data_IF_605922382446
#
_entry.id   IF_605922382446
#
_cell.length_a   1.000
_cell.length_b   1.000
_cell.length_c   1.000
_cell.angle_alpha   90.00
_cell.angle_beta   90.00
_cell.angle_gamma   90.00
#
_symmetry.space_group_name_H-M   'P 1'
#
loop_
_entity.id
_entity.type
_entity.pdbx_description
1 polymer ?
#
# COMPACT_ATOMS: atom_id res chain seq x y z
N UNK A 1 16.88 -3.84 -9.38
CA UNK A 1 15.51 -3.33 -9.29
C UNK A 1 15.19 -2.29 -8.12
N UNK A 2 15.12 -1.12 -8.84
CA UNK A 2 14.80 0.22 -7.97
C UNK A 2 13.19 0.72 -8.03
N UNK A 3 12.40 0.01 -8.72
CA UNK A 3 10.84 0.55 -9.03
C UNK A 3 9.93 -1.04 -9.26
N UNK A 4 8.47 -0.42 -9.04
CA UNK A 4 7.84 -1.48 -9.61
C UNK A 4 6.48 -0.72 -9.97
N UNK A 5 6.13 -1.24 -11.15
CA UNK A 5 4.95 -1.07 -11.21
C UNK A 5 3.49 -1.53 -10.81
N UNK A 6 2.48 -0.31 -10.66
CA UNK A 6 1.33 -1.04 -10.13
C UNK A 6 0.28 -0.73 -10.80
N UNK A 7 -0.90 -1.05 -11.18
CA UNK A 7 -1.87 -1.24 -12.29
C UNK A 7 -3.03 -1.77 -11.51
N UNK A 8 -4.17 -0.84 -11.51
CA UNK A 8 -5.19 -1.19 -11.48
C UNK A 8 -5.98 -0.70 -12.52
N UNK A 9 -7.00 -1.68 -13.40
CA UNK A 9 -7.44 -1.71 -14.61
C UNK A 9 -6.71 -0.32 -15.82
N UNK A 10 -7.17 0.87 -15.99
CA UNK A 10 -6.67 1.75 -16.61
C UNK A 10 -5.47 2.73 -16.30
N UNK A 11 -5.39 2.38 -15.24
CA UNK A 11 -4.43 3.31 -14.00
C UNK A 11 -3.41 2.24 -14.29
N UNK A 12 -2.08 3.36 -14.12
CA UNK A 12 -0.77 2.75 -13.88
C UNK A 12 0.17 3.83 -13.02
N UNK A 13 0.67 3.30 -12.48
CA UNK A 13 1.53 4.22 -11.69
C UNK A 13 2.86 3.37 -11.40
N UNK A 14 3.84 3.97 -11.33
CA UNK A 14 5.36 3.44 -11.20
C UNK A 14 6.12 4.16 -9.56
N UNK A 15 6.17 2.94 -8.92
CA UNK A 15 6.56 3.89 -7.48
C UNK A 15 8.19 3.03 -7.70
N UNK A 16 9.07 4.05 -6.30
CA UNK A 16 10.35 3.67 -5.99
C UNK A 16 10.22 2.93 -5.00
N UNK A 17 11.00 1.98 -4.73
CA UNK A 17 11.25 1.14 -3.98
C UNK A 17 12.27 1.75 -2.67
N UNK A 18 12.28 1.77 -1.43
CA UNK A 18 12.60 2.30 -0.22
C UNK A 18 13.79 1.30 0.39
N UNK A 19 14.74 1.02 -0.64
CA UNK A 19 15.62 0.12 0.14
C UNK A 19 16.25 0.42 0.90
N UNK A 20 16.68 1.74 1.10
CA UNK A 20 17.64 2.03 2.07
C UNK A 20 16.87 2.28 3.90
N UNK A 21 15.15 2.78 3.47
CA UNK A 21 14.70 2.98 4.88
C UNK A 21 14.27 1.49 5.36
N UNK A 22 13.72 0.78 4.21
CA UNK A 22 13.00 -0.76 4.30
C UNK A 22 13.47 -1.91 3.47
N UNK A 23 14.89 -2.15 4.20
CA UNK A 23 15.39 -3.09 3.04
C UNK A 23 14.74 -3.99 3.57
N UNK A 24 14.18 -5.09 4.28
CA UNK A 24 13.68 -5.97 4.63
C UNK A 24 12.49 -6.67 4.19
N UNK A 25 11.63 -5.68 4.10
CA UNK A 25 10.21 -5.24 3.43
C UNK A 25 10.37 -5.32 2.16
N UNK A 26 11.36 -4.39 1.75
CA UNK A 26 11.75 -4.21 -0.07
C UNK A 26 11.91 -5.89 -0.78
N UNK A 27 12.37 -6.14 -0.11
CA UNK A 27 13.18 -8.05 -0.92
C UNK A 27 12.32 -9.14 -0.01
N UNK A 28 10.89 -9.14 0.88
CA UNK A 28 9.93 -9.97 0.99
C UNK A 28 8.98 -9.96 0.06
N UNK A 29 8.98 -8.40 -0.39
CA UNK A 29 7.71 -8.03 -1.02
C UNK A 29 7.85 -8.29 -2.78
N UNK A 30 9.38 -8.12 -3.06
CA UNK A 30 10.06 -8.46 -4.36
C UNK A 30 10.32 -9.87 -4.55
N UNK A 31 10.64 -10.66 -3.50
CA UNK A 31 10.06 -11.73 -3.48
C UNK A 31 8.95 -12.72 -4.04
N UNK A 32 7.62 -12.36 -4.09
CA UNK A 32 6.58 -11.96 -4.10
C UNK A 32 6.03 -11.86 -5.19
N UNK A 33 6.53 -11.08 -6.29
CA UNK A 33 5.95 -10.58 -7.74
C UNK A 33 5.70 -11.59 -8.36
N UNK A 34 5.12 -11.52 -9.61
CA UNK A 34 3.66 -10.41 -9.48
C UNK A 34 3.01 -10.59 -8.38
N UNK A 35 2.51 -9.13 -7.84
CA UNK A 35 1.48 -9.75 -6.21
C UNK A 35 0.29 -9.42 -7.07
N UNK A 36 -0.51 -9.92 -6.81
CA UNK A 36 -2.03 -9.91 -7.23
C UNK A 36 -3.04 -10.00 -6.17
N UNK A 37 -3.52 -8.80 -5.84
CA UNK A 37 -4.87 -8.65 -5.05
C UNK A 37 -5.97 -8.00 -5.17
N UNK A 38 -6.55 -7.44 -3.89
CA UNK A 38 -8.07 -6.05 -4.44
C UNK A 38 -7.51 -4.86 -3.37
N UNK A 39 -8.17 -3.96 -3.52
CA UNK A 39 -7.78 -3.13 -2.33
C UNK A 39 -10.11 -2.38 -2.78
N UNK A 40 -10.19 -1.77 -1.51
CA UNK A 40 -11.02 -1.56 -0.95
C UNK A 40 -10.45 0.00 -0.17
N UNK A 41 -12.03 0.94 -0.53
CA UNK A 41 -11.60 2.28 0.53
C UNK A 41 -11.62 2.11 1.77
N UNK A 42 -10.35 2.85 2.51
CA UNK A 42 -10.65 2.82 4.03
C UNK A 42 -10.90 4.01 4.51
N UNK A 43 -11.83 4.58 4.44
CA UNK A 43 -12.66 5.77 5.29
C UNK A 43 -12.31 6.35 6.37
N UNK A 44 -12.45 5.20 7.24
CA UNK A 44 -11.85 5.15 8.65
C UNK A 44 -10.20 5.79 8.87
N UNK A 45 -9.34 5.94 7.84
CA UNK A 45 -8.24 6.03 7.26
C UNK A 45 -7.91 7.47 7.03
N UNK A 46 -9.08 7.67 6.10
CA UNK A 46 -9.14 8.90 5.05
C UNK A 46 -8.96 8.76 3.98
N UNK A 47 -8.17 9.16 3.01
CA UNK A 47 -8.31 9.15 2.11
C UNK A 47 -6.85 8.14 1.13
N UNK A 48 -7.17 7.05 1.54
CA UNK A 48 -6.49 5.68 1.06
C UNK A 48 -7.53 4.81 0.64
N UNK A 49 -6.68 3.73 0.05
CA UNK A 49 -7.35 2.06 -0.09
C UNK A 49 -6.05 1.45 0.21
N UNK A 50 -6.88 -0.35 0.60
CA UNK A 50 -6.15 -0.92 1.15
C UNK A 50 -6.19 -2.34 0.65
N UNK A 51 -5.36 -3.20 0.72
CA UNK A 51 -6.01 -4.91 0.27
C UNK A 51 -5.61 -5.37 1.93
N UNK A 52 -6.70 -5.96 1.88
CA UNK A 52 -6.92 -6.54 3.30
C UNK A 52 -6.34 -8.22 3.26
N UNK A 53 -5.07 -8.58 3.74
CA UNK A 53 -4.61 -9.92 3.60
C UNK A 53 -4.90 -10.70 4.70
N UNK A 54 -5.46 -10.57 5.85
CA UNK A 54 -5.57 -11.62 6.45
C UNK A 54 -4.93 -11.98 7.36
N UNK A 55 -4.31 -13.42 7.59
CA UNK A 55 -3.23 -13.53 7.94
C UNK A 55 -1.99 -14.18 7.00
N UNK A 56 -2.03 -13.66 6.19
CA UNK A 56 -0.56 -13.58 5.17
C UNK A 56 0.26 -12.94 5.84
N UNK A 57 1.79 -13.81 5.90
CA UNK A 57 2.53 -13.41 6.56
C UNK A 57 4.17 -13.31 5.74
N UNK A 58 4.50 -12.11 5.47
CA UNK A 58 5.38 -11.49 4.78
C UNK A 58 7.02 -11.99 5.39
N UNK A 59 7.04 -12.17 6.63
CA UNK A 59 8.21 -12.66 7.32
C UNK A 59 8.96 -11.38 7.61
N UNK A 60 8.18 -10.92 8.22
CA UNK A 60 8.92 -9.53 8.56
C UNK A 60 8.07 -8.66 9.68
N UNK A 61 8.94 -7.77 10.42
CA UNK A 61 8.53 -7.25 11.38
C UNK A 61 8.57 -5.51 11.20
N UNK A 62 8.14 -4.61 12.22
CA UNK A 62 8.22 -3.47 11.87
C UNK A 62 9.83 -2.75 11.30
N UNK A 63 9.33 -2.00 10.52
CA UNK A 63 10.36 -1.87 9.61
C UNK A 63 10.08 0.21 9.07
N UNK A 64 11.25 0.91 9.38
CA UNK A 64 10.25 2.38 8.54
C UNK A 64 9.15 2.78 9.02
N UNK A 65 8.55 2.10 10.21
CA UNK A 65 7.42 2.51 10.15
C UNK A 65 6.41 3.90 10.58
N UNK A 66 5.53 4.16 10.15
CA UNK A 66 4.64 5.46 10.33
C UNK A 66 2.95 5.18 9.91
N UNK A 67 2.56 6.28 10.93
CA UNK A 67 1.02 6.14 11.05
C UNK A 67 0.55 7.55 10.50
N UNK A 68 1.18 7.98 9.83
CA UNK A 68 1.31 9.19 8.50
C UNK A 68 1.88 9.45 7.62
N UNK A 69 1.58 8.42 6.53
CA UNK A 69 1.61 8.44 5.02
C UNK A 69 1.40 9.25 4.62
N UNK A 70 1.76 10.22 3.43
CA UNK A 70 1.77 11.21 2.75
C UNK A 70 1.65 10.50 1.31
N UNK A 71 0.52 11.59 0.19
CA UNK A 71 -0.03 11.07 -0.68
C UNK A 71 1.26 10.41 -1.58
N UNK A 72 0.46 8.94 -2.25
CA UNK A 72 1.75 8.09 -3.02
C UNK A 72 2.29 7.10 -2.02
N UNK A 73 2.13 7.54 -1.21
CA UNK A 73 3.18 6.19 -0.09
C UNK A 73 2.69 4.79 0.05
N UNK A 74 3.01 3.87 0.07
CA UNK A 74 2.25 2.74 0.05
C UNK A 74 3.11 1.62 1.36
N UNK A 75 2.28 1.51 2.38
CA UNK A 75 2.61 0.93 3.71
C UNK A 75 2.25 -0.59 3.85
N UNK A 76 2.88 -1.15 3.81
CA UNK A 76 3.08 -2.35 4.39
C UNK A 76 2.80 -3.09 6.07
N UNK A 77 1.42 -3.26 6.32
CA UNK A 77 1.65 -4.28 8.19
C UNK A 77 1.73 -5.44 7.98
N UNK A 78 2.93 -5.79 8.74
CA UNK A 78 2.82 -7.36 8.79
C UNK A 78 1.83 -7.60 10.34
N UNK A 79 0.45 -8.20 10.18
CA UNK A 79 -0.12 -8.75 10.80
C UNK A 79 0.50 -8.81 12.63
N UNK A 80 0.03 -8.12 13.19
CA UNK A 80 0.14 -7.64 14.94
C UNK A 80 -1.18 -7.77 15.53
N UNK A 81 -1.78 -6.17 16.22
CA UNK A 81 -2.59 -6.12 16.26
C UNK A 81 -3.68 -6.39 15.68
N UNK A 82 -3.48 -5.99 14.36
CA UNK A 82 -4.71 -6.11 13.79
C UNK A 82 -4.18 -7.32 12.32
N UNK A 83 -4.81 -7.50 11.20
CA UNK A 83 -4.47 -8.22 9.99
C UNK A 83 -3.45 -7.69 9.27
N UNK A 84 -2.92 -8.43 8.83
CA UNK A 84 -1.74 -8.02 7.63
C UNK A 84 -2.27 -7.45 6.64
N UNK A 85 -1.89 -6.21 5.67
CA UNK A 85 -2.27 -5.52 4.97
C UNK A 85 -0.98 -4.27 4.05
N UNK A 86 -2.01 -3.92 2.60
CA UNK A 86 -1.22 -2.92 2.15
C UNK A 86 -2.23 -1.89 1.82
N UNK A 87 -1.45 -0.90 2.71
CA UNK A 87 -2.49 0.73 2.33
C UNK A 87 -1.47 1.47 1.21
N UNK A 88 -2.29 2.15 0.43
CA UNK A 88 -2.03 3.12 -0.30
C UNK A 88 -2.98 4.47 -0.05
N UNK A 89 -2.32 5.66 0.25
CA UNK A 89 -2.39 7.12 0.53
C UNK A 89 -2.46 7.98 -0.85
N UNK A 90 -3.98 8.04 -1.04
CA UNK A 90 -4.05 9.21 -2.22
C UNK A 90 -4.11 10.76 -1.91
N UNK A 91 -4.21 10.36 -0.03
CA UNK A 91 -4.80 12.11 0.69
C UNK A 91 -4.27 12.37 1.44
N UNK A 92 -5.19 13.16 2.24
CA UNK A 92 -5.04 12.98 3.86
C UNK A 92 -4.84 11.89 4.54
N UNK A 93 -4.27 10.87 5.24
CA UNK A 93 -4.38 9.93 5.77
C UNK A 93 -4.14 10.02 6.99
N UNK A 94 -4.56 8.89 8.04
CA UNK A 94 -3.95 8.76 9.43
C UNK A 94 -3.67 6.88 9.48
N UNK A 95 -3.08 6.08 9.42
CA UNK A 95 -3.48 5.25 9.30
C UNK A 95 -3.88 4.21 10.73
N UNK A 96 -5.27 3.71 10.36
CA UNK A 96 -5.76 3.51 11.56
C UNK A 96 -6.57 1.75 11.23
N UNK A 97 -7.10 1.59 12.29
CA UNK A 97 -7.87 -0.04 11.96
C UNK A 97 -9.04 0.20 13.03
N UNK A 98 -9.86 -0.90 13.01
CA UNK A 98 -10.56 -1.14 13.88
C UNK A 98 -10.35 -1.20 15.40
N UNK A 99 -9.39 -1.67 15.72
CA UNK A 99 -8.05 -1.92 17.54
C UNK A 99 -7.54 -0.06 17.63
N UNK A 100 -7.82 0.51 16.09
CA UNK A 100 -7.03 2.01 16.69
C UNK A 100 -5.95 2.16 15.87
N UNK A 101 -5.17 3.16 16.24
CA UNK A 101 -4.04 3.83 15.51
C UNK A 101 -2.81 2.74 14.77
N UNK A 102 -2.35 2.42 13.49
CA UNK A 102 -1.34 1.59 13.33
C UNK A 102 -0.37 2.69 12.72
N UNK A 103 0.96 1.16 12.70
CA UNK A 103 1.89 2.22 11.97
C UNK A 103 2.55 0.62 10.66
N UNK A 104 2.27 1.13 10.06
CA UNK A 104 2.80 0.53 8.81
C UNK A 104 4.41 0.85 8.24
N UNK A 105 4.85 -0.26 7.42
CA UNK A 105 6.18 -0.12 7.12
C UNK A 105 6.35 0.27 5.95
N UNK A 106 6.63 1.97 5.60
CA UNK A 106 6.50 2.72 4.73
C UNK A 106 7.94 1.95 3.65
N UNK A 107 7.36 1.37 2.47
CA UNK A 107 8.32 0.31 1.39
C UNK A 107 8.54 0.76 -0.02
N UNK A 108 7.18 2.01 -0.26
CA UNK A 108 7.39 2.25 -1.42
C UNK A 108 6.58 3.43 -2.10
N UNK A 109 6.81 4.38 -2.52
CA UNK A 109 6.79 5.71 -3.16
C UNK A 109 6.48 5.99 -4.53
N UNK A 110 5.16 5.80 -4.83
CA UNK A 110 4.57 6.52 -6.38
C UNK A 110 5.16 7.84 -6.40
N UNK A 111 6.02 7.44 -7.70
CA UNK A 111 6.68 8.51 -8.07
C UNK A 111 5.96 9.28 -9.73
N UNK A 112 5.27 8.00 -10.05
CA UNK A 112 4.73 8.74 -11.74
C UNK A 112 3.25 7.68 -11.71
N UNK A 113 2.45 8.93 -11.90
CA UNK A 113 1.16 8.99 -12.39
C UNK A 113 -0.04 9.47 -11.09
N UNK A 114 0.92 10.22 -10.05
CA UNK A 114 0.20 10.69 -9.01
C UNK A 114 -0.82 11.66 -9.28
N UNK A 115 -1.33 12.16 -10.90
CA UNK A 115 -2.62 13.21 -11.10
C UNK A 115 -3.55 12.20 -10.76
N UNK A 116 -3.74 10.64 -10.98
CA UNK A 116 -4.46 9.49 -11.44
C UNK A 116 -4.68 9.03 -10.34
N UNK A 117 -4.32 9.28 -8.45
CA UNK A 117 -4.62 8.91 -7.55
C UNK A 117 -6.08 9.04 -6.76
N UNK A 118 -6.36 10.49 -6.51
CA UNK A 118 -7.30 10.65 -6.53
C UNK A 118 -8.62 10.11 -7.15
N UNK A 119 -8.56 9.53 -8.31
CA UNK A 119 -9.28 9.43 -9.32
C UNK A 119 -9.85 7.59 -9.18
N UNK A 120 -8.51 7.26 -8.86
CA UNK A 120 -8.83 5.90 -8.41
C UNK A 120 -9.25 5.51 -6.62
N UNK A 121 -8.96 6.53 -6.17
CA UNK A 121 -9.65 6.43 -4.59
C UNK A 121 -11.28 6.93 -5.06
N UNK A 122 -11.59 7.53 -5.80
CA UNK A 122 -12.87 8.04 -5.81
C UNK A 122 -13.89 6.60 -6.23
N UNK A 123 -13.07 5.78 -7.32
CA UNK A 123 -13.19 4.70 -7.67
C UNK A 123 -13.59 3.68 -6.78
N UNK A 124 -12.32 3.26 -5.92
CA UNK A 124 -12.75 2.44 -5.17
C UNK A 124 -14.03 2.68 -3.79
N UNK A 125 -13.63 4.21 -3.32
CA UNK A 125 -15.31 4.30 -3.03
C UNK A 125 -16.38 4.14 -2.99
N UNK A 126 -16.45 4.53 -4.60
CA UNK A 126 -18.08 4.37 -4.67
C UNK A 126 -18.51 3.15 -5.77
N UNK A 127 -17.43 2.68 -6.74
CA UNK A 127 -17.70 1.23 -7.13
C UNK A 127 -17.26 -0.07 -6.26
N UNK A 128 -16.59 -0.03 -5.12
CA UNK A 128 -16.02 -1.17 -4.53
C UNK A 128 -14.88 -1.58 -4.84
N UNK A 129 -14.77 -2.80 -4.58
CA UNK A 129 -12.81 -3.10 -4.44
C UNK A 129 -13.18 -3.38 -6.00
N UNK A 130 -11.63 -3.15 -6.24
CA UNK A 130 -10.68 -2.93 -7.66
C UNK A 130 -9.51 -3.67 -7.48
N UNK A 131 -8.80 -4.73 -8.64
CA UNK A 131 -8.04 -5.60 -8.74
C UNK A 131 -6.94 -4.54 -8.90
N UNK A 132 -5.52 -5.41 -8.38
CA UNK A 132 -4.61 -4.86 -8.11
C UNK A 132 -3.43 -5.42 -8.41
N UNK A 133 -2.00 -5.08 -9.43
CA UNK A 133 -1.41 -5.84 -9.71
C UNK A 133 0.23 -4.54 -9.07
N UNK A 134 1.16 -5.79 -8.24
CA UNK A 134 2.05 -5.01 -8.09
C UNK A 134 3.16 -5.90 -9.03
N UNK A 135 4.24 -5.29 -10.48
CA UNK A 135 4.84 -5.93 -11.23
C UNK A 135 6.57 -5.32 -10.76
N UNK A 136 7.49 -5.90 -11.43
CA UNK A 136 8.95 -5.30 -12.12
C UNK A 136 8.04 -4.14 -12.77
N UNK A 137 9.04 -3.00 -13.05
CA UNK A 137 8.32 -1.97 -13.42
C UNK A 137 9.62 -2.19 -14.41
#
# INVERSE_FOLDING_TARGET
>A
MDHLSITVGAYRFRARLLRDEAPQTCAAFVARLPFVTRIVHVRWSGEAVWSPLGDYDFGVGPENATSHPSRGDVLLYPAQASESEILIAYGACRFASKVGQLAGNHFLSIEEGLVDLRALGEKCLWEGAQGIVFDAA
#
